data_IF_304797418855
#
_entry.id   IF_304797418855
#
_cell.length_a   1.000
_cell.length_b   1.000
_cell.length_c   1.000
_cell.angle_alpha   90.00
_cell.angle_beta   90.00
_cell.angle_gamma   90.00
#
_symmetry.space_group_name_H-M   'P 1'
#
loop_
_entity.id
_entity.type
_entity.pdbx_description
1 polymer ?
#
# COMPACT_ATOMS: atom_id res chain seq x y z
N UNK A 1 5.81 -22.83 4.69
CA UNK A 1 5.80 -21.82 4.97
C UNK A 1 3.69 -21.88 4.86
N UNK A 2 3.03 -22.00 6.11
CA UNK A 2 1.55 -21.98 6.53
C UNK A 2 1.06 -20.19 5.98
N UNK A 3 0.31 -20.48 4.87
CA UNK A 3 -0.33 -19.36 4.36
C UNK A 3 -1.47 -19.11 5.63
N UNK A 4 -1.17 -18.07 6.60
CA UNK A 4 -2.36 -17.27 7.71
C UNK A 4 -3.44 -17.16 6.84
N UNK A 5 -4.66 -18.11 6.53
CA UNK A 5 -5.48 -17.73 6.31
C UNK A 5 -6.84 -16.11 7.04
N UNK A 6 -6.72 -15.43 6.58
CA UNK A 6 -6.75 -13.83 7.10
C UNK A 6 -8.17 -14.51 7.79
N UNK A 7 -8.24 -13.43 9.13
CA UNK A 7 -9.20 -13.57 9.56
C UNK A 7 -10.40 -13.32 8.66
N UNK A 8 -11.70 -13.50 8.09
CA UNK A 8 -12.53 -12.94 7.48
C UNK A 8 -13.24 -11.89 7.79
N UNK A 9 -12.81 -10.86 8.40
CA UNK A 9 -13.29 -9.95 9.53
C UNK A 9 -12.59 -8.72 9.23
N UNK A 10 -10.96 -9.41 9.30
CA UNK A 10 -9.93 -8.33 9.33
C UNK A 10 -10.64 -7.29 8.04
N UNK A 11 -10.34 -5.79 8.60
CA UNK A 11 -10.70 -5.20 7.42
C UNK A 11 -9.19 -4.70 6.91
N UNK A 12 -8.82 -4.59 5.52
CA UNK A 12 -7.48 -4.95 5.32
C UNK A 12 -7.53 -3.39 4.31
N UNK A 13 -6.36 -2.81 4.04
CA UNK A 13 -5.96 -1.47 3.97
C UNK A 13 -4.79 -1.64 2.68
N UNK A 14 -4.69 -0.88 1.63
CA UNK A 14 -3.97 -1.06 0.27
C UNK A 14 -3.09 0.67 0.53
N UNK A 15 -2.30 0.73 0.17
CA UNK A 15 -1.14 1.92 0.41
C UNK A 15 -0.57 2.10 0.05
N UNK A 16 0.03 3.23 -0.80
CA UNK A 16 1.35 3.55 -1.28
C UNK A 16 1.79 5.07 -0.18
N UNK A 17 3.32 4.95 -0.22
CA UNK A 17 3.84 6.28 1.09
C UNK A 17 4.44 7.14 -0.46
N UNK A 18 4.81 8.42 -0.32
CA UNK A 18 4.81 9.49 -1.36
C UNK A 18 5.70 10.18 -0.68
N UNK A 19 6.93 10.69 -1.25
CA UNK A 19 7.41 12.07 -0.45
C UNK A 19 6.85 13.26 -1.01
N UNK A 20 6.36 13.83 -0.82
CA UNK A 20 5.50 15.34 -1.42
C UNK A 20 6.53 16.29 -2.20
N UNK A 21 7.94 16.31 -1.67
CA UNK A 21 8.62 17.12 -1.97
C UNK A 21 8.90 16.78 -3.67
N UNK A 22 9.54 15.64 -3.34
CA UNK A 22 10.15 14.65 -4.94
C UNK A 22 8.83 14.29 -6.18
N UNK A 23 7.77 14.16 -5.51
CA UNK A 23 6.58 13.35 -5.72
C UNK A 23 7.16 11.92 -6.17
N UNK A 24 8.14 11.23 -5.86
CA UNK A 24 8.11 9.91 -5.36
C UNK A 24 7.45 9.40 -4.81
N UNK A 25 7.07 7.63 -5.26
CA UNK A 25 6.94 6.92 -4.69
C UNK A 25 7.74 6.27 -3.68
N UNK A 26 7.96 5.85 -2.38
CA UNK A 26 8.86 5.68 -1.69
C UNK A 26 8.34 4.22 -1.21
N UNK A 27 7.36 3.88 -1.00
CA UNK A 27 6.68 2.34 -1.05
C UNK A 27 5.22 2.44 -1.39
N UNK A 28 4.91 0.86 -1.46
CA UNK A 28 3.78 0.54 -1.69
C UNK A 28 3.20 -0.81 -1.07
N UNK A 29 2.34 -0.92 -0.19
CA UNK A 29 1.91 -1.80 0.66
C UNK A 29 0.69 -2.34 0.91
N UNK A 30 0.49 -3.68 1.83
CA UNK A 30 -1.00 -4.08 2.05
C UNK A 30 -0.75 -4.54 3.28
N UNK A 31 -1.90 -4.25 4.41
CA UNK A 31 -2.00 -4.73 5.75
C UNK A 31 -3.41 -4.44 6.31
N UNK A 32 -3.43 -5.76 7.25
CA UNK A 32 -4.52 -5.80 8.03
C UNK A 32 -4.80 -4.11 8.81
N UNK A 33 -5.72 -4.00 9.32
CA UNK A 33 -6.09 -2.94 10.17
C UNK A 33 -5.29 -2.36 11.16
N UNK A 34 -4.77 -3.16 12.06
CA UNK A 34 -3.96 -3.35 13.20
C UNK A 34 -2.99 -2.79 13.56
N UNK A 35 -2.20 -3.56 11.75
CA UNK A 35 -0.54 -3.51 11.36
C UNK A 35 -0.90 -1.65 10.32
N UNK A 36 -1.78 -1.15 10.16
CA UNK A 36 -1.86 -0.36 9.65
C UNK A 36 -1.12 1.40 10.77
N UNK A 37 -0.30 1.94 10.59
CA UNK A 37 -0.45 3.00 11.24
C UNK A 37 -1.06 4.59 10.41
N UNK A 38 -2.32 4.69 10.99
CA UNK A 38 -2.61 6.03 10.38
C UNK A 38 -2.54 7.11 10.85
N UNK A 39 -1.35 7.37 11.64
CA UNK A 39 -0.82 8.60 12.12
C UNK A 39 -0.10 9.32 11.12
N UNK A 40 0.07 10.67 11.46
CA UNK A 40 1.36 11.19 10.09
C UNK A 40 2.53 10.67 10.11
N UNK A 41 2.70 10.63 8.53
CA UNK A 41 4.15 10.19 8.16
C UNK A 41 5.15 11.31 8.70
N UNK A 42 5.97 11.26 8.99
CA UNK A 42 7.21 12.06 9.22
C UNK A 42 7.73 12.91 7.96
N UNK A 43 8.55 13.94 7.99
CA UNK A 43 9.69 14.49 6.78
C UNK A 43 9.04 14.79 5.82
N UNK A 44 7.63 14.89 5.64
CA UNK A 44 7.22 15.06 4.05
C UNK A 44 6.65 14.04 3.37
N UNK A 45 6.66 12.96 4.29
CA UNK A 45 6.08 11.39 3.77
C UNK A 45 4.59 11.37 3.59
N UNK A 46 3.73 11.16 3.06
CA UNK A 46 2.33 11.14 2.72
C UNK A 46 1.95 10.03 2.39
N UNK A 47 0.82 9.02 3.42
CA UNK A 47 0.42 8.16 2.67
C UNK A 47 -1.05 8.22 2.42
N UNK A 48 -1.36 7.73 0.93
CA UNK A 48 -2.20 7.20 -0.05
C UNK A 48 -3.12 6.29 -0.07
N UNK A 49 -4.32 5.52 0.71
CA UNK A 49 -5.26 4.66 0.72
C UNK A 49 -5.68 4.71 -0.39
N UNK A 50 -5.66 3.31 -0.97
CA UNK A 50 -6.40 2.77 -2.50
C UNK A 50 -7.00 2.04 -2.07
N UNK A 51 -8.05 1.84 -3.41
CA UNK A 51 -9.15 0.93 -3.48
C UNK A 51 -8.21 -0.55 -3.64
N UNK A 52 -8.77 -1.65 -3.51
CA UNK A 52 -8.15 -3.23 -3.98
C UNK A 52 -8.07 -3.01 -5.45
N UNK A 53 -9.02 -2.48 -6.12
CA UNK A 53 -8.58 -2.21 -8.05
C UNK A 53 -7.62 -1.26 -8.22
N UNK A 54 -7.85 0.13 -7.34
CA UNK A 54 -6.51 0.71 -7.72
C UNK A 54 -5.10 0.23 -7.27
N UNK A 55 -4.75 -0.52 -6.04
CA UNK A 55 -3.50 -0.82 -6.04
C UNK A 55 -3.33 -2.20 -6.94
N UNK A 56 -4.11 -3.30 -7.22
CA UNK A 56 -4.15 -4.06 -7.94
C UNK A 56 -3.54 -3.17 -9.69
N UNK A 57 -4.43 -2.52 -10.23
CA UNK A 57 -3.47 -1.73 -11.56
C UNK A 57 -2.69 -1.01 -11.19
N UNK A 58 -1.82 -0.78 -10.16
CA UNK A 58 -0.37 -0.47 -9.96
C UNK A 58 0.72 -1.99 -10.06
N UNK A 59 0.30 -3.24 -9.26
CA UNK A 59 1.04 -3.85 -9.42
C UNK A 59 1.11 -4.59 -10.77
N UNK A 60 -0.02 -4.83 -11.46
CA UNK A 60 0.22 -5.47 -12.82
C UNK A 60 0.74 -4.38 -13.73
N UNK A 61 0.52 -2.92 -13.57
CA UNK A 61 1.70 -2.32 -14.29
C UNK A 61 3.40 -2.34 -14.10
N UNK A 62 3.44 -2.72 -12.68
CA UNK A 62 5.08 -2.83 -12.77
C UNK A 62 5.47 -4.29 -12.76
N UNK A 63 4.49 -5.06 -12.75
CA UNK A 63 4.57 -6.46 -13.06
C UNK A 63 4.65 -6.70 -14.91
N UNK A 64 4.35 -5.69 -15.46
CA UNK A 64 4.31 -5.34 -16.91
C UNK A 64 5.94 -5.10 -17.35
N UNK A 65 6.43 -6.61 -17.83
CA UNK A 65 7.95 -6.40 -18.71
C UNK A 65 7.80 -4.87 -19.14
N UNK A 66 8.61 -3.88 -19.42
CA UNK A 66 8.90 -2.56 -20.06
C UNK A 66 9.43 -3.82 -21.27
N UNK A 67 9.08 -3.65 -22.45
CA UNK A 67 8.67 -3.70 -23.75
C UNK A 67 9.79 -2.91 -24.41
#
# INVERSE_FOLDING_TARGET
>A
MTSRRKAPDAKYYYYIDIDLYSRQILSWQSDTQNNIDFGELTNGCYRVFLTKGQYNKLVKHLDTPRS
#
